data_IF_177443919621
#
_entry.id   IF_177443919621
#
_cell.length_a   1.000
_cell.length_b   1.000
_cell.length_c   1.000
_cell.angle_alpha   90.00
_cell.angle_beta   90.00
_cell.angle_gamma   90.00
#
_symmetry.space_group_name_H-M   'P 1'
#
loop_
_entity.id
_entity.type
_entity.pdbx_description
1 polymer ?
#
# COMPACT_ATOMS: atom_id res chain seq x y z
N UNK A 1 -36.00 -7.91 -2.02
CA UNK A 1 -35.26 -8.81 -2.22
C UNK A 1 -33.92 -8.15 -1.79
N UNK A 2 -33.24 -8.34 -0.81
CA UNK A 2 -32.58 -7.19 0.05
C UNK A 2 -30.81 -7.52 -0.64
N UNK A 3 -30.51 -6.76 -0.74
CA UNK A 3 -29.15 -7.14 -1.76
C UNK A 3 -27.62 -6.84 -0.70
N UNK A 4 -27.08 -7.97 -0.31
CA UNK A 4 -26.11 -7.95 0.82
C UNK A 4 -25.57 -6.91 1.00
N UNK A 5 -25.69 -5.68 2.08
CA UNK A 5 -24.54 -4.77 1.82
C UNK A 5 -23.27 -5.29 2.56
N UNK A 6 -22.18 -5.79 1.85
CA UNK A 6 -20.82 -5.88 2.61
C UNK A 6 -20.52 -4.54 3.68
N UNK A 7 -20.31 -4.81 4.44
CA UNK A 7 -19.45 -3.46 5.57
C UNK A 7 -18.10 -3.56 4.98
N UNK A 8 -17.56 -3.65 4.33
CA UNK A 8 -15.91 -2.94 4.66
C UNK A 8 -15.34 -2.91 5.93
N UNK A 9 -15.24 -3.08 7.27
CA UNK A 9 -14.97 -2.58 8.40
C UNK A 9 -14.12 -1.35 7.81
N UNK A 10 -14.36 -0.29 8.10
CA UNK A 10 -13.53 0.72 8.31
C UNK A 10 -12.18 0.86 9.40
N UNK A 11 -11.05 1.07 9.27
CA UNK A 11 -10.04 0.26 10.46
C UNK A 11 -10.13 0.79 11.55
N UNK A 12 -10.05 -0.08 12.07
CA UNK A 12 -10.52 -0.08 13.58
C UNK A 12 -9.37 0.50 14.58
N UNK A 13 -9.88 0.84 15.88
CA UNK A 13 -9.02 1.03 16.52
C UNK A 13 -7.52 0.72 16.87
N UNK A 14 -7.27 -0.39 16.22
CA UNK A 14 -5.94 -1.56 16.50
C UNK A 14 -4.93 -1.28 15.11
N UNK A 15 -5.97 -0.73 13.98
CA UNK A 15 -5.24 -1.08 12.49
C UNK A 15 -4.76 0.24 12.08
N UNK A 16 -3.29 0.32 12.29
CA UNK A 16 -2.19 1.25 11.85
C UNK A 16 -2.20 0.38 9.86
N UNK A 17 -1.52 1.16 8.98
CA UNK A 17 -1.02 0.43 7.50
C UNK A 17 -0.39 -1.12 7.87
N UNK A 18 0.59 -0.85 8.82
CA UNK A 18 1.24 -1.72 8.85
C UNK A 18 0.64 -3.29 9.36
N UNK A 19 -0.74 -3.24 9.78
CA UNK A 19 -1.93 -4.63 9.97
C UNK A 19 -2.16 -5.00 8.75
N UNK A 20 -2.70 -4.22 8.18
CA UNK A 20 -2.98 -4.29 6.22
C UNK A 20 -1.71 -4.81 5.83
N UNK A 21 -0.48 -4.55 5.59
CA UNK A 21 0.69 -4.56 4.72
C UNK A 21 0.96 -5.85 5.87
N UNK A 22 1.46 -6.66 6.83
CA UNK A 22 2.13 -7.66 7.42
C UNK A 22 1.64 -8.91 6.59
N UNK A 23 -0.08 -9.20 6.27
CA UNK A 23 -0.24 -10.72 5.59
C UNK A 23 0.39 -10.54 4.06
N UNK A 24 0.97 -9.70 3.85
CA UNK A 24 1.70 -9.44 2.06
C UNK A 24 3.06 -9.62 2.48
N UNK A 25 3.72 -9.61 3.58
CA UNK A 25 5.39 -9.76 4.06
C UNK A 25 5.70 -10.98 4.50
N UNK A 26 7.03 -11.39 3.97
CA UNK A 26 7.34 -12.45 4.39
C UNK A 26 7.76 -13.07 5.83
N UNK A 27 7.30 -13.88 6.39
CA UNK A 27 6.85 -14.29 7.95
C UNK A 27 8.13 -13.97 8.77
N UNK A 28 9.38 -14.13 8.29
CA UNK A 28 10.59 -13.52 8.87
C UNK A 28 10.93 -12.28 8.71
N UNK A 29 10.36 -11.14 7.75
CA UNK A 29 10.55 -9.97 7.76
C UNK A 29 8.86 -9.26 8.69
N UNK A 30 8.12 -9.78 8.54
CA UNK A 30 6.99 -9.36 9.22
C UNK A 30 7.36 -9.48 10.64
N UNK A 31 7.86 -10.63 11.10
CA UNK A 31 8.66 -10.60 12.56
C UNK A 31 9.39 -9.66 13.07
N UNK A 32 10.25 -9.65 12.19
CA UNK A 32 11.35 -8.52 12.05
C UNK A 32 10.93 -7.08 12.49
N UNK A 33 9.73 -6.51 11.48
CA UNK A 33 9.04 -5.44 11.58
C UNK A 33 8.25 -5.42 12.19
N UNK A 34 7.50 -5.89 13.27
CA UNK A 34 7.01 -6.14 14.55
C UNK A 34 7.44 -5.53 15.68
N UNK A 35 8.95 -5.74 15.22
CA UNK A 35 9.56 -5.50 16.36
C UNK A 35 9.70 -3.62 16.32
N UNK A 36 9.82 -3.18 15.11
CA UNK A 36 10.34 -1.41 15.08
C UNK A 36 9.14 -0.61 15.46
N UNK A 37 8.91 0.75 16.29
CA UNK A 37 8.38 1.81 16.32
C UNK A 37 7.35 1.65 15.61
N UNK A 38 5.83 1.51 16.13
CA UNK A 38 4.71 1.12 15.40
C UNK A 38 4.19 2.67 15.07
N UNK A 39 4.78 3.88 15.15
CA UNK A 39 4.44 5.23 15.23
C UNK A 39 5.67 5.90 14.04
N UNK A 40 6.61 5.02 13.44
CA UNK A 40 7.01 4.60 12.02
C UNK A 40 6.11 4.17 10.97
N UNK A 41 5.44 3.43 11.32
CA UNK A 41 4.66 3.03 9.92
C UNK A 41 3.46 4.20 9.76
N UNK A 42 2.82 4.27 10.74
CA UNK A 42 2.33 5.61 10.69
C UNK A 42 2.63 6.73 9.83
N UNK A 43 3.94 7.22 9.82
CA UNK A 43 4.55 8.18 9.17
C UNK A 43 5.14 7.71 8.14
N UNK A 44 5.31 6.24 7.72
CA UNK A 44 5.74 5.59 6.58
C UNK A 44 4.18 6.04 5.26
N UNK A 45 5.68 6.49 4.37
CA UNK A 45 5.41 6.63 2.87
C UNK A 45 5.58 5.00 2.19
N UNK A 46 6.39 4.45 1.87
CA UNK A 46 6.99 3.53 1.52
C UNK A 46 7.71 2.34 2.38
N UNK A 47 7.54 0.97 2.37
CA UNK A 47 8.45 0.14 2.50
C UNK A 47 8.83 -0.22 1.35
N UNK A 48 10.56 -0.56 1.83
CA UNK A 48 11.32 -0.93 0.50
C UNK A 48 12.15 -2.20 1.24
N UNK A 49 12.08 -2.91 0.12
CA UNK A 49 12.43 -4.48 0.41
C UNK A 49 13.33 -4.38 -1.04
N UNK A 50 15.12 -4.79 -0.87
CA UNK A 50 15.92 -4.82 -2.00
C UNK A 50 16.66 -5.85 -1.60
N UNK A 51 17.16 -7.11 -1.99
CA UNK A 51 17.74 -8.34 -1.67
C UNK A 51 18.93 -7.78 -1.31
N UNK A 52 19.39 -7.96 -0.44
CA UNK A 52 21.10 -7.98 -0.11
C UNK A 52 21.42 -6.51 0.52
N UNK A 53 20.06 -5.71 0.96
CA UNK A 53 19.88 -4.59 1.15
C UNK A 53 19.27 -4.34 2.64
N UNK A 54 19.13 -3.56 3.66
CA UNK A 54 18.20 -3.76 5.00
C UNK A 54 17.04 -3.00 4.36
N UNK A 55 15.79 -3.85 5.05
CA UNK A 55 14.29 -3.17 4.74
C UNK A 55 14.40 -1.53 5.06
N UNK A 56 13.74 -0.74 4.30
CA UNK A 56 13.22 0.86 4.94
C UNK A 56 12.47 1.17 4.70
N UNK A 57 11.69 1.74 5.51
CA UNK A 57 10.51 2.61 5.91
C UNK A 57 11.31 4.05 5.24
N UNK A 58 10.51 4.79 4.61
CA UNK A 58 10.44 5.90 3.93
C UNK A 58 9.65 6.99 4.54
N UNK A 59 9.84 7.87 5.66
CA UNK A 59 9.01 8.34 6.04
C UNK A 59 8.39 9.90 5.27
N UNK A 60 6.91 10.51 5.96
CA UNK A 60 6.64 11.71 5.14
C UNK A 60 7.65 12.76 5.19
N UNK A 61 8.58 12.87 5.95
CA UNK A 61 9.46 14.07 6.44
C UNK A 61 10.64 13.62 5.81
N UNK A 62 10.73 12.45 4.62
CA UNK A 62 12.34 12.45 3.87
C UNK A 62 13.42 11.36 4.66
N UNK A 63 13.17 11.05 6.52
CA UNK A 63 13.76 10.70 7.17
C UNK A 63 13.39 8.75 6.65
N UNK A 64 14.45 8.32 6.53
CA UNK A 64 14.81 6.59 6.34
C UNK A 64 14.52 5.82 7.74
N UNK A 65 13.98 5.06 8.06
CA UNK A 65 14.40 4.45 9.17
C UNK A 65 14.64 2.59 8.45
N UNK A 66 15.45 1.95 8.64
CA UNK A 66 16.51 0.89 8.83
C UNK A 66 15.60 -0.43 9.42
N UNK A 67 15.03 -1.39 8.84
CA UNK A 67 15.07 -2.72 9.33
C UNK A 67 15.92 -4.16 9.13
N UNK A 68 15.55 -4.98 9.00
CA UNK A 68 16.55 -6.38 9.10
C UNK A 68 16.91 -6.37 7.53
N UNK A 69 18.21 -6.92 7.10
CA UNK A 69 18.47 -7.52 5.86
C UNK A 69 17.15 -8.30 5.12
N UNK A 70 16.90 -8.12 4.01
CA UNK A 70 16.07 -8.75 2.71
C UNK A 70 16.93 -9.43 2.36
N UNK A 71 16.91 -10.73 2.06
CA UNK A 71 17.23 -12.08 1.14
C UNK A 71 15.71 -12.22 0.11
N UNK A 72 16.70 -13.50 -0.68
CA UNK A 72 15.86 -13.46 -2.39
C UNK A 72 14.69 -14.56 -1.64
N UNK A 73 14.44 -15.05 -0.28
CA UNK A 73 13.81 -15.57 -0.39
C UNK A 73 12.44 -15.00 0.34
N UNK A 74 12.99 -13.84 1.02
CA UNK A 74 12.08 -13.13 1.79
C UNK A 74 10.85 -12.46 0.72
N UNK A 75 11.65 -11.98 -0.62
CA UNK A 75 10.81 -11.45 -1.65
C UNK A 75 10.02 -12.81 -2.39
N UNK A 76 10.29 -14.00 -2.76
CA UNK A 76 10.13 -14.79 -3.18
C UNK A 76 8.52 -14.86 -1.99
N UNK A 77 8.85 -15.12 -1.07
CA UNK A 77 7.68 -15.78 -0.17
C UNK A 77 6.23 -14.58 -0.01
N UNK A 78 7.17 -13.08 -0.14
CA UNK A 78 5.80 -11.63 -0.46
C UNK A 78 5.07 -12.20 -1.61
N UNK A 79 5.83 -11.88 -2.63
CA UNK A 79 5.62 -12.60 -3.92
C UNK A 79 4.23 -13.49 -3.84
N UNK A 80 4.56 -15.20 -3.40
CA UNK A 80 3.98 -15.94 -2.97
C UNK A 80 2.53 -15.30 -2.40
N UNK A 81 2.26 -14.26 -1.15
CA UNK A 81 1.19 -13.90 -0.65
C UNK A 81 0.64 -12.71 -1.23
N UNK A 82 1.39 -11.86 -1.79
CA UNK A 82 0.60 -10.90 -2.83
C UNK A 82 -0.04 -11.57 -3.88
N UNK A 83 0.57 -12.46 -4.41
CA UNK A 83 -0.30 -13.43 -5.73
C UNK A 83 -1.45 -14.18 -5.25
N UNK A 84 -1.66 -14.55 -3.87
CA UNK A 84 -2.07 -15.64 -3.52
C UNK A 84 -1.99 -17.03 -4.00
N UNK A 85 -0.51 -17.37 -4.23
CA UNK A 85 -0.13 -18.33 -4.62
C UNK A 85 -0.86 -18.58 -6.14
N UNK A 86 -1.21 -17.40 -6.97
CA UNK A 86 -1.58 -17.87 -8.18
C UNK A 86 -0.65 -16.91 -9.36
N UNK A 87 0.93 -17.23 -9.54
CA UNK A 87 1.40 -15.98 -10.15
C UNK A 87 1.02 -15.74 -11.41
N UNK A 88 -0.18 -16.92 -12.39
CA UNK A 88 -0.29 -17.05 -13.41
C UNK A 88 -1.84 -15.55 -13.55
N UNK A 89 -2.14 -15.62 -12.57
CA UNK A 89 -3.46 -14.77 -12.36
C UNK A 89 -3.07 -13.17 -12.28
N UNK A 90 -1.92 -12.98 -12.09
CA UNK A 90 -1.34 -11.79 -12.22
C UNK A 90 -0.29 -11.37 -13.31
N UNK A 91 0.06 -11.94 -14.43
CA UNK A 91 1.01 -11.67 -15.17
C UNK A 91 0.89 -10.73 -15.59
N UNK A 92 -0.35 -9.95 -15.64
CA UNK A 92 -0.82 -8.20 -16.46
C UNK A 92 0.06 -7.78 -15.40
N UNK A 93 -0.72 -7.51 -14.41
CA UNK A 93 -0.37 -6.78 -13.53
C UNK A 93 1.12 -6.93 -13.21
N UNK A 94 1.75 -7.80 -13.11
CA UNK A 94 3.23 -7.78 -12.95
C UNK A 94 3.91 -7.51 -14.42
N UNK A 95 3.36 -7.59 -15.61
CA UNK A 95 3.47 -6.98 -16.80
C UNK A 95 3.71 -5.30 -16.61
N UNK A 96 2.69 -4.75 -16.11
CA UNK A 96 2.28 -3.24 -15.89
C UNK A 96 3.49 -3.05 -14.06
N UNK A 97 4.34 -3.91 -13.60
CA UNK A 97 5.15 -3.61 -12.57
C UNK A 97 4.64 -3.15 -11.42
N UNK A 98 3.41 -3.23 -11.27
CA UNK A 98 3.06 -3.48 -9.77
C UNK A 98 1.62 -4.18 -9.30
N UNK A 99 1.34 -4.17 -8.17
CA UNK A 99 0.06 -5.11 -7.61
C UNK A 99 -1.09 -3.83 -6.54
N UNK A 100 -1.99 -4.46 -6.50
CA UNK A 100 -2.51 -3.43 -5.73
C UNK A 100 -3.30 -4.53 -4.79
N UNK A 101 -3.14 -4.20 -3.27
CA UNK A 101 -3.72 -4.89 -2.16
C UNK A 101 -5.20 -4.15 -1.66
N UNK A 102 -5.62 -5.07 -0.18
CA UNK A 102 -6.57 -4.15 0.44
C UNK A 102 -5.78 -3.06 0.98
N UNK A 103 -7.00 -2.07 1.24
CA UNK A 103 -6.39 -1.00 1.87
C UNK A 103 -6.04 0.22 0.95
N UNK A 104 -5.66 -0.18 -0.69
CA UNK A 104 -5.81 0.51 -1.58
C UNK A 104 -3.93 0.86 -2.11
N UNK A 105 -3.28 0.09 -1.14
CA UNK A 105 -1.54 0.33 -1.21
C UNK A 105 -1.06 -0.20 -2.53
N UNK A 106 -0.07 0.10 -2.71
CA UNK A 106 0.19 -0.54 -4.25
C UNK A 106 2.12 -1.11 -3.81
N UNK A 107 1.90 -2.36 -4.28
CA UNK A 107 3.04 -2.88 -4.29
C UNK A 107 3.61 -3.19 -6.23
N UNK A 108 4.71 -1.97 -5.92
CA UNK A 108 5.93 -2.02 -6.85
C UNK A 108 6.58 -3.08 -7.24
N UNK A 109 6.95 -3.82 -7.96
CA UNK A 109 7.73 -4.89 -8.43
C UNK A 109 8.57 -4.28 -9.31
N UNK A 110 9.69 -5.10 -9.21
CA UNK A 110 11.11 -5.23 -10.43
C UNK A 110 11.93 -6.07 -9.80
N UNK A 111 12.55 -6.62 -11.22
CA UNK A 111 13.32 -7.30 -11.37
C UNK A 111 13.48 -7.70 -13.09
N UNK A 112 13.98 -9.04 -13.47
CA UNK A 112 14.58 -8.66 -14.73
C UNK A 112 12.98 -8.92 -15.45
N UNK A 113 13.32 -7.86 -16.67
CA UNK A 113 12.08 -8.14 -18.03
C UNK A 113 12.18 -9.02 -18.91
N UNK A 114 11.57 -10.55 -19.03
CA UNK A 114 11.62 -11.21 -20.10
C UNK A 114 10.54 -11.05 -21.08
N UNK A 115 9.93 -11.29 -22.39
CA UNK A 115 9.48 -11.15 -23.01
C UNK A 115 8.86 -12.93 -23.99
N UNK A 116 7.47 -13.00 -23.35
CA UNK A 116 7.34 -14.13 -24.08
C UNK A 116 7.02 -14.70 -25.50
N UNK A 117 7.04 -15.58 -25.82
CA UNK A 117 6.85 -15.69 -27.55
C UNK A 117 5.38 -15.42 -28.39
N UNK A 118 4.66 -15.01 -27.12
CA UNK A 118 3.09 -14.00 -27.31
C UNK A 118 3.32 -12.53 -27.79
N UNK A 119 4.17 -11.86 -27.70
CA UNK A 119 4.66 -10.55 -26.97
C UNK A 119 4.45 -10.17 -25.41
N UNK A 120 3.90 -10.80 -24.85
CA UNK A 120 3.37 -10.85 -22.87
C UNK A 120 4.95 -10.25 -22.68
N UNK A 121 5.01 -9.44 -21.46
CA UNK A 121 6.37 -8.85 -20.82
C UNK A 121 5.95 -9.86 -19.59
N UNK A 122 6.74 -10.42 -19.00
CA UNK A 122 7.03 -10.95 -17.36
C UNK A 122 7.86 -10.72 -16.77
N UNK A 123 8.07 -10.22 -15.55
CA UNK A 123 8.81 -10.28 -14.11
C UNK A 123 9.46 -11.76 -13.74
N UNK A 124 10.83 -12.16 -14.02
CA UNK A 124 11.62 -12.87 -13.28
C UNK A 124 12.24 -12.05 -12.47
N UNK A 125 13.06 -13.29 -11.51
CA UNK A 125 14.52 -13.20 -10.58
C UNK A 125 13.83 -11.09 -9.87
N UNK A 126 13.10 -11.50 -9.31
CA UNK A 126 12.74 -9.84 -8.43
C UNK A 126 13.52 -9.81 -7.63
N UNK A 127 13.94 -8.46 -7.72
CA UNK A 127 15.15 -7.94 -6.62
C UNK A 127 14.54 -7.20 -5.72
N UNK A 128 13.62 -6.92 -5.85
CA UNK A 128 12.30 -5.61 -5.34
C UNK A 128 11.45 -5.50 -5.13
N UNK A 129 10.64 -5.41 -3.86
CA UNK A 129 9.22 -4.78 -3.52
C UNK A 129 9.39 -3.57 -3.12
N UNK A 130 8.29 -2.74 -3.55
CA UNK A 130 7.94 -1.36 -2.94
C UNK A 130 6.88 -1.23 -2.87
N UNK A 131 6.40 -1.69 -1.25
CA UNK A 131 5.26 -1.06 -0.81
C UNK A 131 4.54 0.42 -0.46
N UNK A 132 3.82 0.52 -1.53
CA UNK A 132 3.44 2.45 -1.35
C UNK A 132 2.60 2.07 -0.64
N UNK A 133 1.89 3.04 0.52
CA UNK A 133 1.63 2.96 1.65
C UNK A 133 0.21 3.77 1.59
N UNK A 134 -0.85 3.30 1.10
CA UNK A 134 -1.81 4.97 1.00
C UNK A 134 -2.31 4.81 2.44
N UNK A 135 -3.08 6.31 2.38
CA UNK A 135 -3.53 6.46 3.82
C UNK A 135 -4.72 7.07 3.62
N UNK A 136 -5.60 7.03 4.35
CA UNK A 136 -6.72 7.77 4.87
C UNK A 136 -6.33 8.81 6.06
N UNK A 137 -6.53 9.57 6.05
CA UNK A 137 -6.50 10.74 6.58
C UNK A 137 -7.94 10.89 7.24
N UNK A 138 -9.02 10.60 8.05
CA UNK A 138 -10.22 10.77 8.44
C UNK A 138 -10.19 12.13 9.47
N UNK A 139 -11.08 12.55 9.58
CA UNK A 139 -11.60 13.87 10.41
C UNK A 139 -10.93 15.25 9.74
N UNK A 140 -10.30 15.15 8.49
CA UNK A 140 -10.12 16.23 7.02
C UNK A 140 -11.28 16.96 7.24
N UNK A 141 -12.01 16.36 6.74
CA UNK A 141 -13.10 17.16 6.24
C UNK A 141 -13.79 17.88 7.26
N UNK A 142 -13.97 17.90 8.53
CA UNK A 142 -14.40 18.38 9.68
C UNK A 142 -14.48 19.52 10.09
N UNK A 143 -13.46 20.33 9.28
CA UNK A 143 -13.15 22.16 9.44
C UNK A 143 -13.01 22.21 8.48
N UNK A 144 -13.49 21.60 7.23
CA UNK A 144 -14.48 22.41 6.11
C UNK A 144 -15.98 21.66 5.72
N UNK A 145 -16.58 21.34 6.75
CA UNK A 145 -18.26 20.77 7.37
C UNK A 145 -18.44 22.50 7.13
N UNK A 146 -18.19 23.38 8.10
CA UNK A 146 -19.00 24.26 8.11
C UNK A 146 -18.93 25.27 6.87
N UNK A 147 -17.69 25.35 6.18
CA UNK A 147 -17.86 25.91 5.15
C UNK A 147 -18.64 25.33 3.86
N UNK A 148 -18.87 24.41 3.45
CA UNK A 148 -19.07 23.35 2.57
C UNK A 148 -20.98 22.81 2.66
N UNK A 149 -21.11 22.86 4.05
CA UNK A 149 -22.85 22.60 4.18
C UNK A 149 -23.82 23.37 4.81
N UNK A 150 -24.41 23.70 4.26
CA UNK A 150 -26.01 24.60 5.15
C UNK A 150 -26.77 23.83 5.07
N UNK A 151 -27.79 24.20 6.54
CA UNK A 151 -28.95 23.49 6.99
C UNK A 151 -29.13 22.01 6.72
N UNK A 152 -27.98 21.32 6.51
CA UNK A 152 -27.90 19.38 6.68
C UNK A 152 -27.73 19.75 5.06
N UNK A 153 -27.73 20.33 4.15
CA UNK A 153 -27.15 19.82 3.09
C UNK A 153 -25.75 20.70 2.37
N UNK A 154 -25.12 19.60 1.76
CA UNK A 154 -23.37 19.56 0.99
C UNK A 154 -24.22 20.94 0.23
N UNK A 155 -23.48 21.76 -0.23
CA UNK A 155 -23.42 22.90 -1.42
C UNK A 155 -22.32 22.38 -1.77
N UNK A 156 -22.84 22.26 -3.53
CA UNK A 156 -22.03 22.08 -4.53
C UNK A 156 -20.75 22.68 -4.62
N UNK A 157 -19.54 21.78 -4.11
CA UNK A 157 -18.39 22.27 -3.61
C UNK A 157 -17.03 21.54 -4.93
N UNK A 158 -16.51 22.80 -5.01
CA UNK A 158 -15.35 22.12 -6.45
C UNK A 158 -14.08 22.39 -5.16
N UNK A 159 -13.32 20.79 -5.25
CA UNK A 159 -12.02 20.74 -4.39
C UNK A 159 -10.70 21.12 -4.84
N UNK A 160 -10.31 22.11 -5.20
CA UNK A 160 -8.88 22.16 -6.37
C UNK A 160 -7.75 22.32 -5.29
N UNK A 161 -6.23 21.78 -6.06
CA UNK A 161 -5.56 22.06 -5.08
C UNK A 161 -3.99 20.84 -5.94
N UNK A 162 -2.81 20.70 -5.44
CA UNK A 162 -1.66 19.86 -6.47
C UNK A 162 -1.63 18.34 -6.40
N UNK A 163 -0.97 17.86 -6.97
CA UNK A 163 -1.09 16.29 -7.01
C UNK A 163 -0.81 16.18 -5.45
N UNK A 164 -1.08 15.15 -4.38
CA UNK A 164 -0.82 14.51 -3.49
C UNK A 164 -1.44 15.31 -2.17
N UNK A 165 -2.05 16.24 -2.44
CA UNK A 165 -2.67 17.42 -1.28
C UNK A 165 -3.32 17.23 -0.77
N UNK A 166 -3.98 16.10 -0.79
CA UNK A 166 -4.84 15.21 0.05
C UNK A 166 -6.28 15.53 0.03
N UNK A 167 -6.74 15.92 -1.80
CA UNK A 167 -8.24 16.37 -2.38
C UNK A 167 -9.17 14.59 -2.23
N UNK A 168 -8.71 13.75 -2.89
CA UNK A 168 -9.08 12.92 -2.49
C UNK A 168 -9.72 11.98 -1.33
N UNK A 169 -8.75 12.34 -0.02
CA UNK A 169 -9.00 12.25 1.25
C UNK A 169 -10.18 12.88 1.19
N UNK A 170 -9.88 14.33 1.47
CA UNK A 170 -11.16 15.68 1.49
C UNK A 170 -12.69 14.72 1.35
N UNK A 171 -12.68 14.50 0.01
CA UNK A 171 -13.95 13.98 -0.75
C UNK A 171 -14.20 12.94 -0.53
N UNK A 172 -13.56 11.80 0.42
CA UNK A 172 -13.81 10.21 0.84
C UNK A 172 -14.46 10.45 2.02
N UNK A 173 -13.86 11.66 3.11
CA UNK A 173 -13.87 12.05 4.38
C UNK A 173 -15.38 12.64 4.63
#
# INVERSE_FOLDING_TARGET
MGMPVVLVPGPGPNNGPWSELRPYVAGRLAHALDAMPRDAFLRARELRLRVGRPASLLLLGGEEVQGPEVTGPDLAECLEHLTQHSLYAWEAELGNGFLTIPGGHRVGVAGRVVETGSGRRTVRDIGSLNYRIARSVEGIAGRYIPRIAERGRLLSTLIVGPPGCGKTTLLRD
#
